data_IF_650050375155
#
_entry.id   IF_650050375155
#
_cell.length_a   1.000
_cell.length_b   1.000
_cell.length_c   1.000
_cell.angle_alpha   90.00
_cell.angle_beta   90.00
_cell.angle_gamma   90.00
#
_symmetry.space_group_name_H-M   'P 1'
#
loop_
_entity.id
_entity.type
_entity.pdbx_description
1 polymer ?
#
# COMPACT_ATOMS: atom_id res chain seq x y z
N UNK A 1 -12.12 -9.63 12.66
CA UNK A 1 -11.62 -8.34 12.60
C UNK A 1 -12.58 -7.63 11.18
N UNK A 2 -13.29 -6.79 11.94
CA UNK A 2 -13.92 -5.66 10.12
C UNK A 2 -12.45 -4.83 9.45
N UNK A 3 -12.92 -4.66 8.18
CA UNK A 3 -11.82 -3.60 7.66
C UNK A 3 -13.07 -3.76 6.41
N UNK A 4 -12.57 -2.11 5.83
CA UNK A 4 -12.87 -1.98 4.62
C UNK A 4 -12.70 -2.58 3.04
N UNK A 5 -13.13 -3.49 2.64
CA UNK A 5 -12.75 -4.29 1.53
C UNK A 5 -13.71 -4.19 0.38
N UNK A 6 -12.99 -3.56 -0.80
CA UNK A 6 -14.08 -4.32 -2.23
C UNK A 6 -14.04 -5.44 -2.63
N UNK A 7 -14.96 -4.89 -3.35
CA UNK A 7 -15.94 -6.60 -4.04
C UNK A 7 -16.61 -5.57 -5.32
N UNK A 8 -16.38 -7.19 -6.54
CA UNK A 8 -16.58 -6.79 -7.44
C UNK A 8 -16.95 -7.90 -7.77
N UNK A 9 -18.60 -7.64 -8.74
CA UNK A 9 -19.63 -8.49 -9.26
C UNK A 9 -18.89 -8.93 -10.78
N UNK A 10 -19.42 -10.44 -10.89
CA UNK A 10 -19.29 -10.97 -11.88
C UNK A 10 -19.70 -10.72 -13.16
N UNK A 11 -21.16 -10.34 -12.86
CA UNK A 11 -22.43 -10.68 -13.71
C UNK A 11 -23.04 -9.36 -14.33
N UNK A 12 -22.69 -8.32 -13.11
CA UNK A 12 -22.40 -6.83 -13.54
C UNK A 12 -21.94 -5.68 -13.32
N UNK A 13 -20.65 -6.19 -12.68
CA UNK A 13 -19.05 -5.69 -12.99
C UNK A 13 -19.31 -4.32 -11.79
N UNK A 14 -20.50 -4.35 -11.03
CA UNK A 14 -20.30 -3.38 -10.25
C UNK A 14 -19.29 -3.53 -8.72
N UNK A 15 -18.34 -2.11 -8.83
CA UNK A 15 -17.47 -2.08 -7.66
C UNK A 15 -18.05 -1.53 -6.30
N UNK A 16 -17.98 -2.20 -5.37
CA UNK A 16 -18.53 -1.46 -4.16
C UNK A 16 -17.64 -2.03 -2.85
N UNK A 17 -17.36 -1.12 -2.00
CA UNK A 17 -16.73 -0.61 -0.57
C UNK A 17 -17.39 -1.34 0.35
N UNK A 18 -17.15 -2.37 1.33
CA UNK A 18 -18.29 -2.64 2.62
C UNK A 18 -17.44 -2.78 3.68
N UNK A 19 -17.80 -2.56 5.03
CA UNK A 19 -17.25 -3.04 6.20
C UNK A 19 -17.90 -4.46 6.92
N UNK A 20 -16.63 -5.14 6.44
CA UNK A 20 -16.76 -6.74 6.44
C UNK A 20 -15.88 -7.38 7.49
N UNK A 21 -16.34 -8.76 8.22
CA UNK A 21 -14.54 -9.50 8.72
C UNK A 21 -14.08 -9.77 7.87
N UNK A 22 -13.12 -9.97 8.32
CA UNK A 22 -11.38 -10.03 6.95
C UNK A 22 -11.54 -11.50 6.70
N UNK A 23 -12.21 -12.16 7.10
CA UNK A 23 -12.83 -13.28 6.57
C UNK A 23 -13.47 -13.94 5.30
N UNK A 24 -13.82 -12.81 5.03
CA UNK A 24 -15.15 -12.71 4.02
C UNK A 24 -14.48 -12.80 2.78
N UNK A 25 -15.01 -13.62 2.12
CA UNK A 25 -14.75 -13.84 0.66
C UNK A 25 -15.56 -12.84 -0.50
N UNK A 26 -17.10 -13.15 0.20
CA UNK A 26 -18.00 -12.96 -1.19
C UNK A 26 -19.00 -12.18 -0.46
N UNK A 27 -20.20 -11.56 -1.37
CA UNK A 27 -21.35 -10.77 -0.64
C UNK A 27 -22.17 -10.88 -1.76
N UNK A 28 -23.02 -10.77 -1.82
CA UNK A 28 -24.43 -10.63 -2.87
C UNK A 28 -24.26 -9.19 -3.25
N UNK A 29 -24.46 -9.33 -4.38
CA UNK A 29 -24.74 -7.95 -5.13
C UNK A 29 -26.15 -7.84 -4.91
N UNK A 30 -26.48 -6.30 -5.33
CA UNK A 30 -27.59 -5.57 -5.55
C UNK A 30 -28.60 -6.45 -6.73
N UNK A 31 -27.49 -6.82 -7.86
CA UNK A 31 -28.49 -7.54 -9.07
C UNK A 31 -28.97 -9.02 -8.54
N UNK A 32 -28.57 -9.20 -7.83
CA UNK A 32 -28.86 -10.95 -7.18
C UNK A 32 -27.44 -11.45 -7.26
N UNK A 33 -26.51 -11.24 -8.41
CA UNK A 33 -25.45 -12.05 -8.51
C UNK A 33 -24.55 -12.12 -6.97
N UNK A 34 -22.94 -12.86 -7.40
CA UNK A 34 -21.89 -12.69 -6.85
C UNK A 34 -20.94 -12.05 -6.98
N UNK A 35 -20.53 -11.31 -5.61
CA UNK A 35 -19.67 -10.44 -5.72
C UNK A 35 -18.65 -10.73 -4.65
N UNK A 36 -16.84 -10.78 -5.47
CA UNK A 36 -15.96 -11.76 -5.16
C UNK A 36 -15.18 -10.53 -4.50
N UNK A 37 -14.39 -10.60 -3.32
CA UNK A 37 -13.22 -9.70 -2.80
C UNK A 37 -12.47 -9.29 -3.90
N UNK A 38 -11.99 -8.17 -3.82
CA UNK A 38 -10.59 -7.96 -4.86
C UNK A 38 -9.34 -7.70 -4.33
N UNK A 39 -8.45 -8.33 -4.07
CA UNK A 39 -6.86 -8.35 -3.91
C UNK A 39 -6.61 -6.54 -4.35
N UNK A 40 -6.34 -5.91 -3.59
CA UNK A 40 -5.50 -4.98 -3.62
C UNK A 40 -4.16 -4.83 -4.43
N UNK A 41 -3.34 -4.35 -4.78
CA UNK A 41 -1.88 -4.16 -4.78
C UNK A 41 -1.15 -4.36 -3.90
N UNK A 42 -0.32 -5.11 -3.67
CA UNK A 42 0.64 -5.49 -2.21
C UNK A 42 1.42 -3.96 -2.11
N UNK A 43 2.33 -3.73 -1.01
CA UNK A 43 3.28 -2.71 -0.70
C UNK A 43 4.21 -3.33 -1.41
N UNK A 44 5.24 -2.90 -2.48
CA UNK A 44 5.91 -3.69 -3.30
C UNK A 44 7.37 -2.36 -3.01
N UNK A 45 7.93 -2.80 -1.52
CA UNK A 45 9.19 -2.30 -1.63
C UNK A 45 10.19 -2.24 -1.92
N UNK A 46 11.42 -2.27 -3.09
CA UNK A 46 12.36 -2.38 -3.93
C UNK A 46 13.54 -1.94 -3.08
N UNK A 47 14.60 -2.99 -3.47
CA UNK A 47 15.69 -2.19 -2.46
C UNK A 47 16.55 -1.17 -3.14
N UNK A 48 16.90 -0.31 -2.28
CA UNK A 48 17.51 0.95 -2.78
C UNK A 48 18.88 1.01 -2.62
N UNK A 49 19.42 0.22 -1.97
CA UNK A 49 20.68 0.24 -1.54
C UNK A 49 21.61 -0.29 -3.01
N UNK A 50 21.69 -1.70 -3.20
CA UNK A 50 22.36 -2.13 -4.33
C UNK A 50 22.70 -1.50 -5.70
N UNK A 51 21.36 -0.54 -6.12
CA UNK A 51 21.45 0.13 -7.10
C UNK A 51 20.68 -0.31 -8.31
N UNK A 52 20.56 -2.02 -8.28
CA UNK A 52 19.74 -2.58 -9.24
C UNK A 52 18.34 -2.23 -9.83
N UNK A 53 18.02 -1.27 -9.20
CA UNK A 53 16.09 -0.37 -9.01
C UNK A 53 16.41 0.97 -9.20
N UNK A 54 16.83 1.86 -10.35
CA UNK A 54 17.62 3.10 -10.26
C UNK A 54 16.68 4.25 -9.34
N UNK A 55 14.90 3.90 -9.61
CA UNK A 55 14.10 4.38 -8.93
C UNK A 55 14.20 4.43 -7.73
N UNK A 56 14.11 3.24 -7.58
CA UNK A 56 14.75 3.11 -5.48
C UNK A 56 15.85 3.39 -4.59
N UNK A 57 17.01 3.65 -5.60
CA UNK A 57 18.48 4.02 -5.25
C UNK A 57 18.05 5.28 -5.37
N UNK A 58 17.92 6.18 -6.15
CA UNK A 58 17.73 7.83 -6.06
C UNK A 58 16.82 7.79 -4.65
N UNK A 59 15.65 7.35 -4.76
CA UNK A 59 14.70 7.64 -3.16
C UNK A 59 16.02 7.79 -1.76
N UNK A 60 16.66 6.26 -2.45
CA UNK A 60 17.72 5.79 -0.49
C UNK A 60 18.56 6.96 -0.68
N UNK A 61 19.33 7.12 -1.69
CA UNK A 61 20.42 8.32 -1.88
C UNK A 61 20.07 9.48 -1.35
N UNK A 62 18.54 10.05 -1.90
CA UNK A 62 18.21 11.12 -1.32
C UNK A 62 17.70 11.17 -0.06
N UNK A 63 17.46 10.37 0.88
CA UNK A 63 16.67 9.90 2.09
C UNK A 63 18.30 9.59 2.99
N UNK A 64 18.77 9.52 2.42
CA UNK A 64 20.25 9.10 3.21
C UNK A 64 21.30 10.29 3.51
N UNK A 65 21.26 10.93 2.34
CA UNK A 65 21.71 12.72 2.56
C UNK A 65 21.02 13.64 3.18
N UNK A 66 19.84 13.44 3.25
CA UNK A 66 18.57 14.33 3.70
C UNK A 66 18.98 14.02 5.46
N UNK A 67 19.17 12.90 6.03
CA UNK A 67 19.44 12.00 7.60
C UNK A 67 20.59 12.58 7.96
N UNK A 68 21.86 12.35 7.24
CA UNK A 68 22.96 13.03 7.22
C UNK A 68 23.30 14.66 7.57
N UNK A 69 22.56 14.97 6.72
CA UNK A 69 22.31 16.46 6.75
C UNK A 69 21.57 17.03 8.17
N UNK A 70 20.85 16.17 8.61
CA UNK A 70 19.86 16.62 9.79
C UNK A 70 20.58 15.69 10.90
N UNK A 71 21.32 15.04 10.93
CA UNK A 71 22.84 14.64 11.76
C UNK A 71 23.76 15.93 12.24
N UNK A 72 24.06 16.62 11.16
CA UNK A 72 25.41 17.52 11.48
C UNK A 72 24.58 18.77 11.87
N UNK A 73 23.02 18.83 11.49
CA UNK A 73 22.72 20.21 12.42
C UNK A 73 22.46 19.73 14.01
N UNK A 74 22.07 18.37 14.27
CA UNK A 74 21.74 18.09 15.06
C UNK A 74 23.53 18.15 16.31
N UNK A 75 24.10 17.61 15.75
CA UNK A 75 25.12 17.98 16.37
C UNK A 75 26.13 19.34 16.69
N UNK A 76 25.81 20.33 15.72
CA UNK A 76 26.43 21.39 16.32
C UNK A 76 25.09 22.42 16.98
N UNK A 77 24.02 21.91 16.94
CA UNK A 77 22.91 22.33 18.18
C UNK A 77 23.40 22.08 19.57
N UNK A 78 24.08 20.82 19.77
CA UNK A 78 24.30 20.17 21.16
C UNK A 78 25.67 20.85 21.93
N UNK A 79 26.65 21.53 20.82
CA UNK A 79 27.73 22.50 21.42
C UNK A 79 27.62 23.77 21.78
#
# INVERSE_FOLDING_TARGET
MKMLRDFVCDDCGDLSERYVDASLRQIECQCGGAAKRIIGTPNIALDGASGDFPTAHDKWANMREQRHRLGAKKSYRKT
#
